data_IF_346948981720
#
_entry.id   IF_346948981720
#
_cell.length_a   1.000
_cell.length_b   1.000
_cell.length_c   1.000
_cell.angle_alpha   90.00
_cell.angle_beta   90.00
_cell.angle_gamma   90.00
#
_symmetry.space_group_name_H-M   'P 1'
#
loop_
_entity.id
_entity.type
_entity.pdbx_description
1 polymer ?
#
# COMPACT_ATOMS: atom_id res chain seq x y z
N UNK A 1 -17.24 -2.34 18.82
CA UNK A 1 -15.58 -2.10 17.91
C UNK A 1 -14.81 -3.06 18.76
N UNK A 2 -15.09 -2.78 20.18
CA UNK A 2 -13.48 -3.76 20.92
C UNK A 2 -13.21 -4.95 20.56
N UNK A 3 -14.43 -5.95 20.47
CA UNK A 3 -14.29 -7.61 20.25
C UNK A 3 -13.53 -7.22 18.86
N UNK A 4 -13.38 -6.13 17.63
CA UNK A 4 -13.05 -6.37 16.26
C UNK A 4 -11.30 -5.91 16.53
N UNK A 5 -10.86 -5.25 17.07
CA UNK A 5 -9.44 -4.51 17.56
C UNK A 5 -9.49 -5.52 18.79
N UNK A 6 -9.76 -6.57 19.31
CA UNK A 6 -9.23 -7.80 19.94
C UNK A 6 -8.90 -8.93 18.94
N UNK A 7 -9.93 -8.90 18.21
CA UNK A 7 -9.43 -10.34 17.05
C UNK A 7 -8.61 -9.78 16.30
N UNK A 8 -7.95 -8.46 15.73
CA UNK A 8 -7.30 -7.98 15.06
C UNK A 8 -5.54 -7.97 15.83
N UNK A 9 -5.53 -7.40 16.86
CA UNK A 9 -4.32 -7.71 17.93
C UNK A 9 -3.73 -9.45 17.70
N UNK A 10 -5.07 -10.10 18.63
CA UNK A 10 -4.97 -11.79 18.31
C UNK A 10 -4.22 -12.34 17.07
N UNK A 11 -4.58 -11.74 15.85
CA UNK A 11 -4.27 -12.27 14.55
C UNK A 11 -2.76 -11.72 14.29
N UNK A 12 -2.83 -10.27 14.90
CA UNK A 12 -1.40 -9.94 14.73
C UNK A 12 -0.52 -10.79 15.71
N UNK A 13 -0.87 -11.38 17.07
CA UNK A 13 0.28 -11.56 17.59
C UNK A 13 0.31 -13.33 17.55
N UNK A 14 -0.93 -13.90 16.81
CA UNK A 14 -0.60 -15.33 16.09
C UNK A 14 0.12 -15.51 14.67
N UNK A 15 0.42 -14.80 14.05
CA UNK A 15 1.42 -14.13 12.96
C UNK A 15 2.56 -13.82 13.76
N UNK A 16 2.93 -13.37 14.57
CA UNK A 16 4.05 -12.38 14.74
C UNK A 16 4.79 -13.79 15.77
N UNK A 17 3.91 -14.69 16.53
CA UNK A 17 4.46 -15.69 16.92
C UNK A 17 4.70 -17.13 16.23
N UNK A 18 4.33 -17.48 15.42
CA UNK A 18 3.71 -18.67 14.40
C UNK A 18 4.49 -18.40 13.14
N UNK A 19 4.67 -17.32 13.16
CA UNK A 19 5.49 -17.25 11.71
C UNK A 19 4.66 -17.93 10.43
N UNK A 20 5.89 -18.77 9.47
CA UNK A 20 5.71 -19.74 8.60
C UNK A 20 4.98 -21.00 9.02
N UNK A 21 5.10 -21.14 10.45
CA UNK A 21 4.64 -22.24 10.72
C UNK A 21 3.23 -22.60 10.51
N UNK A 22 2.53 -21.02 10.44
CA UNK A 22 0.95 -21.05 9.97
C UNK A 22 0.51 -20.56 8.52
N UNK A 23 1.55 -20.91 7.55
CA UNK A 23 1.20 -19.98 6.18
C UNK A 23 0.32 -21.03 5.39
N UNK A 24 -0.32 -22.04 5.66
CA UNK A 24 -1.29 -22.98 5.18
C UNK A 24 -3.01 -21.58 5.48
N UNK A 25 -2.90 -20.74 6.71
CA UNK A 25 -4.06 -20.04 7.01
C UNK A 25 -3.78 -18.77 6.85
N UNK A 26 -2.79 -18.30 6.34
CA UNK A 26 -2.24 -16.95 6.09
C UNK A 26 -3.32 -16.40 5.24
N UNK A 27 -3.69 -17.03 4.15
CA UNK A 27 -5.23 -16.37 3.07
C UNK A 27 -6.01 -16.30 3.93
N UNK A 28 -6.70 -17.41 5.04
CA UNK A 28 -7.87 -17.08 5.89
C UNK A 28 -7.95 -15.79 6.75
N UNK A 29 -6.86 -15.31 7.57
CA UNK A 29 -6.14 -14.27 8.16
C UNK A 29 -6.55 -13.18 7.28
N UNK A 30 -5.89 -13.11 6.03
CA UNK A 30 -5.69 -12.03 5.54
C UNK A 30 -7.31 -11.92 5.02
N UNK A 31 -8.57 -13.15 4.62
CA UNK A 31 -9.99 -12.89 4.35
C UNK A 31 -10.16 -11.99 4.98
N UNK A 32 -10.07 -12.35 6.43
CA UNK A 32 -10.78 -11.83 7.63
C UNK A 32 -10.01 -10.26 8.16
N UNK A 33 -8.79 -9.95 7.56
CA UNK A 33 -8.12 -8.58 8.21
C UNK A 33 -8.85 -7.68 7.35
N UNK A 34 -8.56 -7.83 6.21
CA UNK A 34 -8.82 -7.09 5.10
C UNK A 34 -10.24 -6.34 4.94
N UNK A 35 -11.20 -6.50 5.70
CA UNK A 35 -12.79 -6.70 5.79
C UNK A 35 -12.84 -4.89 6.96
N UNK A 36 -11.66 -5.35 7.54
CA UNK A 36 -11.43 -4.35 8.68
C UNK A 36 -10.14 -3.14 8.46
N UNK A 37 -10.37 -3.02 7.37
CA UNK A 37 -9.07 -2.17 7.25
C UNK A 37 -9.60 -0.35 6.75
N UNK A 38 -10.78 -0.77 6.42
CA UNK A 38 -12.22 0.26 5.96
C UNK A 38 -13.34 0.38 6.66
N UNK A 39 -13.05 -0.47 8.04
CA UNK A 39 -14.21 -0.14 9.20
C UNK A 39 -14.40 1.75 9.33
N UNK A 40 -15.87 1.51 9.80
CA UNK A 40 -16.08 2.75 10.18
C UNK A 40 -15.61 3.22 11.39
N UNK A 41 -14.87 2.47 12.03
CA UNK A 41 -14.23 2.73 13.38
C UNK A 41 -12.36 3.05 13.46
N UNK A 42 -12.13 3.93 13.91
CA UNK A 42 -10.94 4.28 12.76
C UNK A 42 -9.36 3.43 13.88
N UNK A 43 -9.78 3.11 14.97
CA UNK A 43 -8.93 2.33 16.16
C UNK A 43 -9.04 0.80 15.37
N UNK A 44 -10.15 0.33 15.08
CA UNK A 44 -10.24 -1.07 14.18
C UNK A 44 -9.37 -1.26 12.59
N UNK A 45 -9.03 -0.09 12.02
CA UNK A 45 -8.23 0.10 10.82
C UNK A 45 -6.78 -0.10 10.73
N UNK A 46 -6.24 0.73 12.05
CA UNK A 46 -5.48 0.61 12.93
C UNK A 46 -4.86 -0.57 13.45
N UNK A 47 -5.77 -1.47 13.94
CA UNK A 47 -5.08 -2.68 14.43
C UNK A 47 -5.32 -3.78 13.14
N UNK A 48 -6.40 -3.01 12.37
CA UNK A 48 -6.00 -4.02 10.70
C UNK A 48 -4.45 -3.70 10.11
N UNK A 49 -4.54 -2.78 10.02
CA UNK A 49 -3.20 -2.46 9.07
C UNK A 49 -2.17 -2.76 9.92
N UNK A 50 -2.04 -2.94 11.16
CA UNK A 50 -0.69 -3.29 11.73
C UNK A 50 -0.74 -4.83 11.87
N UNK A 51 -1.75 -5.33 12.16
CA UNK A 51 -1.97 -7.11 11.83
C UNK A 51 -1.21 -7.26 10.23
N UNK A 52 -1.96 -6.75 9.09
CA UNK A 52 -1.45 -6.81 8.04
C UNK A 52 0.08 -6.15 7.99
N UNK A 53 0.12 -5.06 8.39
CA UNK A 53 2.10 -5.10 8.40
C UNK A 53 2.75 -6.55 8.83
N UNK A 54 2.46 -7.23 9.96
CA UNK A 54 3.06 -8.17 10.54
C UNK A 54 3.29 -9.08 9.78
N UNK A 55 2.26 -9.58 9.07
CA UNK A 55 1.80 -10.45 7.92
C UNK A 55 2.90 -10.23 6.86
N UNK A 56 3.29 -9.33 6.10
CA UNK A 56 4.29 -8.95 5.31
C UNK A 56 5.29 -10.14 5.57
N UNK A 57 5.87 -9.79 6.83
CA UNK A 57 7.27 -10.66 6.99
C UNK A 57 7.03 -11.82 7.02
N UNK A 58 5.59 -12.85 7.00
CA UNK A 58 5.80 -14.20 6.85
C UNK A 58 4.72 -14.37 5.65
N UNK A 59 3.94 -13.67 4.97
CA UNK A 59 2.96 -13.91 3.77
C UNK A 59 3.46 -13.38 2.56
N UNK A 60 4.32 -13.67 1.19
CA UNK A 60 4.65 -12.94 -0.12
C UNK A 60 3.32 -12.77 -0.65
N UNK A 61 2.28 -13.93 -0.61
CA UNK A 61 1.28 -13.35 -0.93
C UNK A 61 0.98 -11.94 -1.53
N UNK A 62 1.18 -11.35 -0.43
CA UNK A 62 0.34 -9.53 0.24
C UNK A 62 1.24 -9.00 -1.04
N UNK A 63 2.76 -8.69 -1.30
CA UNK A 63 3.27 -7.51 -1.97
C UNK A 63 3.45 -8.73 -3.74
N UNK A 64 2.99 -9.79 -3.89
CA UNK A 64 2.78 -10.61 -4.99
C UNK A 64 1.41 -10.65 -5.93
N UNK A 65 1.00 -11.76 -5.70
CA UNK A 65 -0.65 -12.13 -6.29
C UNK A 65 -1.71 -10.74 -5.50
N UNK A 66 -1.52 -10.05 -4.22
CA UNK A 66 -2.70 -9.28 -3.94
C UNK A 66 -2.12 -7.94 -3.77
N UNK A 67 -0.68 -7.35 -4.00
CA UNK A 67 -0.34 -6.17 -4.07
C UNK A 67 -1.31 -5.09 -4.92
N UNK A 68 -1.84 -5.17 -5.70
CA UNK A 68 -2.55 -4.45 -6.44
C UNK A 68 -3.84 -4.09 -5.74
N UNK A 69 -4.65 -5.57 -5.16
CA UNK A 69 -5.92 -5.57 -4.51
C UNK A 69 -5.69 -4.74 -2.76
N UNK A 70 -4.38 -5.31 -2.15
CA UNK A 70 -4.09 -4.34 -1.39
C UNK A 70 -4.25 -3.12 -1.06
N UNK A 71 -3.53 -2.54 -2.16
CA UNK A 71 -2.92 -1.24 -2.64
C UNK A 71 -4.39 0.01 -2.95
N UNK A 72 -5.05 -0.94 -3.55
CA UNK A 72 -6.35 -0.57 -3.98
C UNK A 72 -7.30 -0.19 -2.03
N UNK A 73 -7.24 -1.19 -1.38
CA UNK A 73 -7.71 -1.46 -0.18
C UNK A 73 -7.44 -0.14 0.68
N UNK A 74 -5.99 0.16 0.68
CA UNK A 74 -5.15 1.25 1.87
C UNK A 74 -5.68 2.31 0.94
N UNK A 75 -5.79 2.70 -0.15
CA UNK A 75 -5.90 4.08 -0.73
C UNK A 75 -7.66 4.11 -0.44
N UNK A 76 -8.59 3.41 -0.20
CA UNK A 76 -9.91 3.58 0.40
C UNK A 76 -9.82 3.37 1.77
N UNK A 77 -8.90 3.11 2.59
CA UNK A 77 -8.77 3.20 3.88
C UNK A 77 -8.16 4.52 4.16
N UNK A 78 -7.34 5.42 3.56
CA UNK A 78 -7.41 6.92 3.81
C UNK A 78 -8.59 7.80 3.87
N UNK A 79 -9.50 7.02 2.55
CA UNK A 79 -10.49 7.97 2.65
C UNK A 79 -11.52 8.33 4.19
N UNK A 80 -11.51 9.18 5.04
CA UNK A 80 -11.98 10.46 5.99
C UNK A 80 -10.85 9.50 6.98
N UNK A 81 -10.13 9.35 7.10
CA UNK A 81 -9.47 9.04 7.76
C UNK A 81 -8.65 9.93 9.00
N UNK A 82 -8.21 9.53 10.09
CA UNK A 82 -7.35 10.66 11.18
C UNK A 82 -6.06 10.32 11.11
N UNK A 83 -4.93 11.44 11.86
CA UNK A 83 -3.55 11.12 11.65
C UNK A 83 -3.17 9.64 11.78
N UNK A 84 -3.60 9.19 12.69
CA UNK A 84 -3.38 7.68 13.35
C UNK A 84 -3.67 6.53 12.07
N UNK A 85 -4.51 6.71 11.54
CA UNK A 85 -4.66 5.60 10.58
C UNK A 85 -4.00 6.19 8.89
N UNK A 86 -3.84 6.82 9.21
CA UNK A 86 -3.14 7.77 8.11
C UNK A 86 -1.46 7.48 8.07
N UNK A 87 -1.30 7.54 9.25
CA UNK A 87 0.40 7.15 9.25
C UNK A 87 0.11 5.01 9.60
N UNK A 88 -0.76 4.93 10.26
CA UNK A 88 -0.41 2.78 10.02
C UNK A 88 -0.59 2.80 8.32
N UNK A 89 -1.74 3.20 7.98
CA UNK A 89 -2.23 2.43 6.42
C UNK A 89 -0.90 2.77 5.33
N UNK A 90 -0.67 4.29 5.89
CA UNK A 90 0.97 4.40 5.15
C UNK A 90 2.45 3.69 4.65
N UNK A 91 2.41 3.52 6.51
CA UNK A 91 3.28 2.42 6.80
C UNK A 91 3.34 1.20 6.33
N UNK A 92 1.98 0.39 6.51
CA UNK A 92 1.48 -1.04 5.41
C UNK A 92 2.16 -0.44 4.48
N UNK A 93 1.09 -0.17 3.26
CA UNK A 93 1.38 0.16 1.85
C UNK A 93 3.14 0.68 1.30
N UNK A 94 3.69 1.57 2.01
CA UNK A 94 5.28 1.68 1.62
C UNK A 94 5.79 0.38 2.14
N UNK A 95 5.41 0.08 3.31
CA UNK A 95 6.02 -1.26 3.73
C UNK A 95 5.64 -2.73 2.46
N UNK A 96 4.80 -2.56 2.24
CA UNK A 96 4.56 -3.18 0.68
C UNK A 96 5.20 -2.98 -0.43
N UNK A 97 5.59 -2.10 -0.86
CA UNK A 97 5.82 -1.28 -1.57
C UNK A 97 7.42 -2.21 -1.80
N UNK A 98 8.12 -1.71 -0.83
CA UNK A 98 9.37 -2.13 0.16
C UNK A 98 9.36 -3.63 -0.63
N UNK A 99 8.53 -4.49 -0.09
CA UNK A 99 8.77 -6.36 -0.12
C UNK A 99 8.83 -6.37 -1.34
N UNK A 100 8.61 -5.72 -2.44
CA UNK A 100 8.71 -5.89 -3.71
C UNK A 100 9.82 -5.80 -4.37
N UNK A 101 10.81 -4.76 -3.86
CA UNK A 101 12.31 -4.52 -3.98
C UNK A 101 13.22 -5.17 -3.25
N UNK A 102 12.77 -5.45 -1.91
CA UNK A 102 13.42 -6.26 -1.11
C UNK A 102 13.76 -7.81 -2.02
N UNK A 103 14.90 -8.04 -2.44
CA UNK A 103 14.46 -9.57 -2.85
C UNK A 103 14.27 -10.70 -2.37
N UNK A 104 13.79 -10.95 -1.06
CA UNK A 104 13.02 -11.74 -0.88
C UNK A 104 12.34 -12.82 -1.96
N UNK A 105 11.49 -12.16 -2.80
CA UNK A 105 11.48 -13.42 -4.17
C UNK A 105 12.86 -13.91 -4.24
N UNK A 106 14.14 -13.68 -4.29
CA UNK A 106 15.22 -14.94 -4.84
C UNK A 106 15.35 -15.67 -4.08
N UNK A 107 15.21 -15.32 -2.64
CA UNK A 107 15.40 -16.47 -1.76
C UNK A 107 14.34 -17.90 -1.77
N UNK A 108 12.88 -17.37 -2.21
CA UNK A 108 12.24 -17.89 -2.13
C UNK A 108 12.16 -19.03 -3.57
N UNK A 109 12.69 -18.51 -4.42
CA UNK A 109 13.00 -19.49 -6.37
C UNK A 109 13.81 -20.55 -5.99
N UNK A 110 14.90 -20.25 -4.34
CA UNK A 110 15.73 -21.32 -4.52
C UNK A 110 15.40 -22.42 -3.56
N UNK A 111 13.84 -22.32 -2.61
CA UNK A 111 13.40 -23.81 -2.02
C UNK A 111 12.79 -24.63 -2.75
N UNK A 112 12.01 -24.23 -4.05
CA UNK A 112 10.83 -25.29 -5.03
C UNK A 112 11.58 -25.41 -6.00
N UNK A 113 12.68 -26.22 -5.59
CA UNK A 113 12.37 -27.19 -7.21
C UNK A 113 12.17 -28.24 -7.11
N UNK A 114 10.69 -28.09 -7.45
CA UNK A 114 9.77 -29.49 -7.80
C UNK A 114 8.68 -29.07 -8.59
N UNK A 115 9.01 -30.04 -9.76
CA UNK A 115 8.47 -29.44 -11.07
C UNK A 115 7.23 -29.58 -11.03
N UNK A 116 6.11 -28.78 -11.24
CA UNK A 116 4.62 -28.54 -12.45
C UNK A 116 4.00 -27.20 -11.80
N UNK A 117 3.66 -26.89 -13.30
CA UNK A 117 3.08 -25.58 -13.02
C UNK A 117 3.17 -24.19 -12.41
N UNK A 118 4.20 -23.96 -12.00
CA UNK A 118 3.99 -22.29 -11.33
C UNK A 118 4.25 -21.56 -12.76
N UNK A 119 3.59 -20.43 -12.59
CA UNK A 119 3.59 -19.69 -13.54
C UNK A 119 4.31 -18.51 -12.77
N UNK A 120 5.33 -18.38 -13.31
CA UNK A 120 7.18 -17.73 -12.71
C UNK A 120 6.08 -16.58 -12.29
N UNK A 121 6.75 -16.66 -10.79
CA UNK A 121 5.96 -14.89 -10.14
C UNK A 121 7.20 -14.28 -10.59
N UNK A 122 6.62 -12.84 -11.74
CA UNK A 122 8.03 -12.44 -12.46
C UNK A 122 8.48 -11.58 -10.89
N UNK A 123 9.44 -10.66 -10.50
CA UNK A 123 9.79 -9.74 -9.97
C UNK A 123 9.14 -8.26 -10.19
N UNK A 124 8.48 -7.87 -9.46
CA UNK A 124 7.99 -6.98 -9.86
C UNK A 124 9.26 -5.81 -10.16
N UNK A 125 8.88 -5.04 -11.26
CA UNK A 125 9.99 -4.22 -11.18
C UNK A 125 9.80 -2.57 -10.26
N UNK A 126 11.28 -1.59 -10.48
CA UNK A 126 10.91 -0.57 -9.41
C UNK A 126 9.61 -0.01 -9.74
N UNK A 127 9.54 0.25 -11.66
CA UNK A 127 8.74 1.08 -12.49
C UNK A 127 7.61 0.49 -12.22
N UNK A 128 7.11 -0.38 -11.97
CA UNK A 128 5.43 -1.44 -11.48
C UNK A 128 5.24 -0.54 -10.23
N UNK A 129 6.24 -0.83 -9.16
CA UNK A 129 6.37 -0.94 -7.76
C UNK A 129 5.69 0.57 -7.49
N UNK A 130 6.73 1.33 -8.34
CA UNK A 130 6.16 3.24 -8.35
C UNK A 130 5.02 3.26 -8.63
N UNK A 131 4.55 2.63 -9.80
CA UNK A 131 3.29 2.66 -10.69
C UNK A 131 2.17 2.59 -10.10
N UNK A 132 2.23 1.58 -8.84
CA UNK A 132 1.16 1.22 -7.86
C UNK A 132 0.88 2.78 -7.10
N UNK A 133 1.86 3.49 -6.51
CA UNK A 133 1.87 4.48 -5.93
C UNK A 133 1.12 5.89 -7.02
N UNK A 134 1.96 5.96 -7.82
CA UNK A 134 1.51 7.16 -8.83
C UNK A 134 -0.12 6.88 -8.92
N UNK A 135 -1.01 5.23 -8.95
CA UNK A 135 -1.84 5.34 -9.58
C UNK A 135 -2.34 5.28 -8.22
N UNK A 136 -2.23 5.54 -6.84
CA UNK A 136 -2.91 5.89 -5.79
C UNK A 136 -3.02 7.53 -5.70
N UNK A 137 -2.15 8.44 -5.86
CA UNK A 137 -2.01 9.70 -5.87
C UNK A 137 -3.06 10.26 -7.08
N UNK A 138 -2.92 10.09 -8.13
CA UNK A 138 -3.68 10.21 -9.26
C UNK A 138 -5.32 9.73 -9.49
N UNK A 139 -5.24 8.94 -8.90
CA UNK A 139 -6.68 8.26 -9.59
C UNK A 139 -7.21 7.52 -8.13
N UNK A 140 -6.71 7.72 -6.73
CA UNK A 140 -7.83 7.47 -5.71
C UNK A 140 -7.97 5.90 -5.16
N UNK A 141 -7.98 5.06 -6.07
CA UNK A 141 -7.88 3.68 -5.61
C UNK A 141 -9.54 3.42 -6.34
N UNK A 142 -9.80 4.22 -7.45
CA UNK A 142 -11.23 3.90 -7.62
C UNK A 142 -11.64 2.76 -8.66
N UNK A 143 -11.90 1.43 -8.35
CA UNK A 143 -12.69 0.63 -8.95
C UNK A 143 -13.83 0.87 -10.38
N UNK A 144 -13.41 0.52 -11.56
CA UNK A 144 -14.67 1.40 -12.05
C UNK A 144 -15.62 1.22 -12.04
N UNK A 145 -16.58 0.49 -10.74
CA UNK A 145 -17.78 0.55 -10.76
C UNK A 145 -18.49 1.30 -9.56
N UNK A 146 -17.60 2.53 -9.04
CA UNK A 146 -18.33 3.44 -8.30
C UNK A 146 -18.55 4.94 -9.35
N UNK A 147 -18.78 4.34 -10.38
CA UNK A 147 -19.27 5.95 -11.60
C UNK A 147 -20.82 6.59 -11.05
N UNK A 148 -21.35 5.96 -10.63
CA UNK A 148 -23.09 5.94 -10.70
C UNK A 148 -23.15 7.17 -9.63
N UNK A 149 -22.51 7.64 -8.50
CA UNK A 149 -23.25 8.27 -7.50
C UNK A 149 -22.18 9.66 -7.25
N UNK A 150 -20.82 9.42 -8.00
CA UNK A 150 -19.87 11.14 -7.45
C UNK A 150 -19.73 12.01 -8.38
N UNK A 151 -20.24 11.37 -9.92
CA UNK A 151 -20.36 12.29 -10.93
C UNK A 151 -21.53 13.80 -10.90
N UNK A 152 -22.45 13.51 -9.76
CA UNK A 152 -23.75 14.07 -9.23
C UNK A 152 -23.19 15.26 -8.94
N UNK A 153 -21.90 15.27 -7.97
CA UNK A 153 -21.30 16.05 -7.43
C UNK A 153 -20.05 16.68 -7.92
N UNK A 154 -19.83 17.59 -8.97
CA UNK A 154 -18.95 18.02 -9.79
C UNK A 154 -17.06 18.33 -8.87
N UNK A 155 -16.89 17.11 -8.53
CA UNK A 155 -15.65 17.22 -7.72
C UNK A 155 -15.02 15.92 -8.55
N UNK A 156 -14.24 15.72 -9.82
CA UNK A 156 -14.04 15.05 -10.71
C UNK A 156 -12.07 15.35 -10.00
N UNK A 157 -11.62 15.59 -8.53
CA UNK A 157 -10.66 15.68 -7.73
C UNK A 157 -10.50 14.30 -7.28
N UNK A 158 -9.70 13.47 -6.89
CA UNK A 158 -9.32 12.78 -6.35
C UNK A 158 -9.15 12.71 -4.76
N UNK A 159 -9.66 12.59 -3.97
CA UNK A 159 -9.66 12.87 -2.23
C UNK A 159 -8.37 13.14 -1.99
N UNK A 160 -8.41 13.92 -1.28
CA UNK A 160 -7.37 15.08 -0.81
C UNK A 160 -6.11 13.92 0.79
N UNK A 161 -6.81 13.36 1.13
CA UNK A 161 -6.93 12.63 2.01
C UNK A 161 -5.97 11.08 1.89
N UNK A 162 -6.32 11.00 0.54
CA UNK A 162 -5.97 9.46 -0.36
C UNK A 162 -4.40 10.26 -0.59
N UNK A 163 -4.02 11.22 -1.36
CA UNK A 163 -3.44 11.62 -1.30
C UNK A 163 -2.00 12.42 -0.61
N UNK A 164 -2.23 12.59 0.69
CA UNK A 164 -1.42 12.67 1.23
C UNK A 164 -1.43 11.36 2.20
N UNK A 165 -1.76 9.86 2.15
CA UNK A 165 -1.60 8.98 2.83
C UNK A 165 -0.36 8.49 1.77
N UNK A 166 -0.86 8.55 0.15
CA UNK A 166 0.53 8.28 -0.80
C UNK A 166 1.70 8.74 -0.58
N UNK A 167 1.18 10.17 -0.42
CA UNK A 167 2.74 10.59 -0.10
C UNK A 167 3.56 10.25 1.51
N UNK A 168 3.13 9.82 2.40
CA UNK A 168 3.11 9.35 3.50
C UNK A 168 3.97 8.11 3.25
N UNK A 169 3.41 7.05 2.04
CA UNK A 169 3.40 5.69 1.96
C UNK A 169 5.33 5.66 0.88
N UNK A 170 4.65 6.83 0.26
CA UNK A 170 6.42 7.05 -0.78
C UNK A 170 7.33 7.36 0.54
N UNK A 171 7.67 8.39 1.65
CA UNK A 171 8.66 8.27 2.72
C UNK A 171 9.02 7.26 3.68
N UNK A 172 7.96 6.52 3.45
CA UNK A 172 7.69 5.12 4.30
C UNK A 172 8.78 3.78 3.38
N UNK A 173 8.65 4.13 1.79
CA UNK A 173 8.80 3.29 1.07
C UNK A 173 10.54 3.59 1.45
N UNK A 174 11.27 4.25 1.19
CA UNK A 174 12.26 4.94 0.62
C UNK A 174 12.78 4.81 2.38
N UNK A 175 12.41 5.01 2.98
CA UNK A 175 13.13 4.73 4.54
C UNK A 175 13.26 3.53 5.15
N UNK A 176 11.90 2.55 4.25
CA UNK A 176 12.27 0.97 4.70
C UNK A 176 13.42 0.65 4.02
N UNK A 177 13.67 0.95 2.38
CA UNK A 177 14.66 -0.03 1.60
C UNK A 177 16.13 0.96 1.90
N UNK A 178 16.12 1.92 2.45
CA UNK A 178 17.39 2.49 3.27
C UNK A 178 18.08 3.34 2.42
N UNK A 179 19.40 4.10 3.28
CA UNK A 179 20.09 5.13 2.31
C UNK A 179 20.58 5.12 0.83
N UNK A 180 21.12 3.66 1.18
CA UNK A 180 22.02 3.12 0.21
C UNK A 180 20.85 2.59 -0.94
N UNK A 181 20.19 2.05 -0.86
CA UNK A 181 19.36 1.25 -1.93
C UNK A 181 18.74 3.10 -2.62
N UNK A 182 18.85 3.69 -1.85
CA UNK A 182 17.88 5.07 -2.53
C UNK A 182 19.16 6.05 -3.33
N UNK A 183 20.50 5.76 -2.89
CA UNK A 183 21.84 6.00 -3.63
C UNK A 183 21.15 5.90 -4.89
N UNK A 184 21.31 4.46 -5.08
CA UNK A 184 20.93 3.42 -6.36
C UNK A 184 20.39 3.66 -7.24
N UNK A 185 19.19 4.08 -6.51
CA UNK A 185 17.82 4.35 -7.47
C UNK A 185 17.35 5.82 -8.00
N UNK A 186 18.49 6.52 -6.82
CA UNK A 186 17.88 8.26 -7.02
C UNK A 186 17.43 8.46 -7.97
N UNK A 187 18.17 8.38 -9.69
CA UNK A 187 17.42 8.99 -10.89
C UNK A 187 16.03 8.35 -10.84
N UNK A 188 15.86 7.44 -10.94
CA UNK A 188 14.67 6.63 -11.28
C UNK A 188 13.49 7.07 -10.30
N UNK A 189 13.37 7.31 -9.12
CA UNK A 189 13.08 7.81 -8.15
C UNK A 189 12.42 9.28 -8.28
N UNK A 190 13.62 9.98 -8.35
CA UNK A 190 13.45 11.61 -8.60
C UNK A 190 12.84 11.69 -9.97
N UNK A 191 12.93 10.99 -11.38
CA UNK A 191 12.83 11.17 -12.37
C UNK A 191 10.49 10.93 -12.24
N UNK A 192 10.21 10.00 -11.34
CA UNK A 192 9.32 9.38 -11.41
C UNK A 192 8.28 10.30 -10.22
N UNK A 193 8.89 11.11 -9.30
CA UNK A 193 8.00 12.17 -8.38
C UNK A 193 8.09 12.97 -9.35
N UNK A 194 9.04 13.60 -10.09
CA UNK A 194 8.82 14.55 -10.98
C UNK A 194 7.54 14.42 -12.17
N UNK A 195 7.72 13.32 -12.74
CA UNK A 195 6.71 13.06 -13.70
C UNK A 195 5.27 13.22 -12.98
N UNK A 196 5.28 12.45 -11.35
CA UNK A 196 3.93 12.90 -10.69
C UNK A 196 3.49 14.07 -11.03
N UNK A 197 4.03 14.85 -10.56
CA UNK A 197 3.99 16.66 -10.60
C UNK A 197 3.81 17.42 -11.86
N UNK A 198 4.04 16.61 -12.77
CA UNK A 198 3.85 16.87 -14.05
C UNK A 198 2.93 16.85 -14.98
N UNK A 199 2.25 15.59 -14.55
CA UNK A 199 1.15 15.01 -14.94
C UNK A 199 -0.35 15.65 -14.44
N UNK A 200 -0.95 16.34 -16.02
CA UNK A 200 -2.31 17.01 -15.95
C UNK A 200 -3.43 16.33 -14.58
N UNK A 201 -3.64 15.79 -14.36
CA UNK A 201 -4.09 14.46 -13.33
C UNK A 201 -3.70 15.53 -11.96
N UNK A 202 -2.47 15.63 -11.47
CA UNK A 202 -1.94 16.16 -10.74
C UNK A 202 -2.43 17.31 -10.52
N UNK A 203 -2.55 18.50 -11.58
CA UNK A 203 -3.31 19.80 -11.54
C UNK A 203 -4.33 20.28 -12.19
N UNK A 204 -5.58 19.46 -12.04
CA UNK A 204 -6.66 19.41 -12.43
C UNK A 204 -7.72 21.16 -12.12
N UNK A 205 -6.96 21.77 -11.62
CA UNK A 205 -7.33 23.42 -11.08
C UNK A 205 -5.70 23.51 -10.42
N UNK A 206 -5.84 24.63 -9.87
CA UNK A 206 -4.80 25.76 -9.26
C UNK A 206 -5.25 25.27 -7.98
N UNK A 207 -5.87 24.58 -7.00
CA UNK A 207 -5.90 24.65 -5.85
C UNK A 207 -5.53 23.23 -5.74
N UNK A 208 -5.50 22.18 -6.62
CA UNK A 208 -4.96 20.66 -7.14
C UNK A 208 -3.41 20.90 -7.82
N UNK A 209 -2.96 21.73 -8.14
CA UNK A 209 -1.55 21.89 -8.48
C UNK A 209 -0.84 22.30 -7.56
N UNK A 210 -1.62 23.43 -6.44
CA UNK A 210 -0.75 23.82 -5.08
C UNK A 210 -0.42 22.87 -4.11
N UNK A 211 -1.37 22.17 -4.03
CA UNK A 211 -1.66 21.02 -3.40
C UNK A 211 -0.85 19.79 -3.44
N UNK A 212 -0.40 19.12 -4.81
CA UNK A 212 0.29 18.36 -5.42
C UNK A 212 1.30 18.87 -5.08
N UNK A 213 2.06 19.71 -5.47
CA UNK A 213 3.17 20.09 -4.61
C UNK A 213 3.66 20.55 -3.64
N UNK A 214 2.73 20.34 -3.00
CA UNK A 214 3.07 21.03 -1.43
C UNK A 214 3.30 18.95 -1.18
N UNK A 215 2.71 17.96 -1.61
CA UNK A 215 3.19 16.70 -1.18
C UNK A 215 4.15 16.11 -1.73
N UNK A 216 4.54 16.83 -2.81
CA UNK A 216 5.92 16.01 -3.62
C UNK A 216 7.04 16.92 -3.05
N UNK A 217 6.98 18.04 -2.65
CA UNK A 217 7.79 18.93 -1.42
C UNK A 217 7.89 17.82 -0.17
N UNK A 218 6.83 17.39 0.24
CA UNK A 218 7.28 16.53 1.54
C UNK A 218 8.03 14.92 0.95
N UNK A 219 7.70 14.72 -0.36
CA UNK A 219 8.96 13.34 -0.63
C UNK A 219 9.76 13.53 -0.59
N UNK A 220 10.21 14.31 -1.32
CA UNK A 220 11.65 14.81 -1.58
C UNK A 220 12.84 15.72 -0.05
#
# INVERSE_FOLDING_TARGET
SQVRIEIMLTLEKVCAGMGTAISNVHKDIYKAVRYCLTDRVMAVRVAASNCLLEMTKHAPFLYTTELESLASLCFRAFDSCNYEVRCAVAKLLGTLIACTQNGSLKNFTNMTSSASSAKSLRPISLDDALGVLMSGFLRGGVSFLKGTGEIIKGSSGVNREVRVGVTHAYVVFVQTMGGLWFERNLQAFLGHVLDLVANPKAASSHVDAVYSRKCINFIL
#
